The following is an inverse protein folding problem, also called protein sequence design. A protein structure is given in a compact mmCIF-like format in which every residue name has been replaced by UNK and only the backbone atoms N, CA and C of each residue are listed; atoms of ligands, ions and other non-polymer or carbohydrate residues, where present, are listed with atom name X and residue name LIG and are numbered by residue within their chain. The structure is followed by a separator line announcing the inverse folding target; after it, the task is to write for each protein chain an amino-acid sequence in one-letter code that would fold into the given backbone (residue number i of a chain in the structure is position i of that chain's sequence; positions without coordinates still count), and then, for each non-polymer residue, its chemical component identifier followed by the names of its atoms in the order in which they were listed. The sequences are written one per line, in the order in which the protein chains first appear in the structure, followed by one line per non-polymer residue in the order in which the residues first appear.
data_IF_872466337480
#
_entry.id   IF_872466337480
#
_cell.length_a   1.000
_cell.length_b   1.000
_cell.length_c   1.000
_cell.angle_alpha   90.00
_cell.angle_beta   90.00
_cell.angle_gamma   90.00
#
_symmetry.space_group_name_H-M   'P 1'
#
loop_
_entity.id
_entity.type
_entity.pdbx_description
1 polymer ?
#
# COMPACT_ATOMS: atom_id res chain seq x y z
N UNK A 1 -1.85 -0.77 -3.03
CA UNK A 1 -1.27 0.59 -3.26
C UNK A 1 -1.74 0.96 -4.92
N UNK A 2 -2.38 2.13 -4.84
CA UNK A 2 -2.82 2.69 -6.11
C UNK A 2 -1.16 2.70 -7.07
N UNK A 3 -1.21 3.32 -8.30
CA UNK A 3 -0.93 2.92 -9.33
C UNK A 3 0.38 4.41 -9.16
N UNK A 4 1.44 4.14 -8.53
CA UNK A 4 2.55 5.69 -9.13
C UNK A 4 2.60 5.80 -10.66
N UNK A 5 3.04 6.88 -10.80
CA UNK A 5 3.08 7.54 -12.72
C UNK A 5 4.39 8.47 -12.23
N UNK A 6 5.52 8.04 -12.86
CA UNK A 6 6.86 9.23 -13.28
C UNK A 6 6.99 9.48 -11.45
N UNK A 7 7.31 8.61 -10.33
CA UNK A 7 7.42 8.80 -9.48
C UNK A 7 9.02 8.93 -9.18
N UNK A 8 10.01 10.39 -8.67
CA UNK A 8 11.19 10.38 -8.15
C UNK A 8 11.32 10.03 -7.21
N UNK A 9 11.59 9.09 -7.11
CA UNK A 9 12.19 8.23 -5.48
C UNK A 9 13.78 7.93 -5.46
N UNK A 10 14.29 8.50 -4.61
CA UNK A 10 15.58 7.66 -4.12
C UNK A 10 15.76 6.20 -3.31
N UNK A 11 16.06 5.55 -3.66
CA UNK A 11 16.28 4.18 -2.92
C UNK A 11 17.84 3.58 -2.37
N UNK A 12 17.58 3.12 -1.48
CA UNK A 12 19.11 2.44 -0.60
C UNK A 12 19.30 1.65 -1.08
N UNK A 13 20.74 0.77 -1.58
CA UNK A 13 21.14 -0.22 -1.59
C UNK A 13 22.16 -0.76 -1.12
N UNK A 14 22.29 -1.96 -0.74
CA UNK A 14 23.14 -2.40 -0.23
C UNK A 14 24.97 -2.34 -0.55
N UNK A 15 25.17 -2.02 -1.49
CA UNK A 15 26.08 -1.65 -1.92
C UNK A 15 25.89 -0.38 -2.66
N UNK A 16 26.76 0.45 -2.30
CA UNK A 16 27.08 1.87 -2.83
C UNK A 16 25.78 3.16 -2.46
N UNK A 17 25.85 4.46 -2.28
CA UNK A 17 24.87 4.94 -1.72
C UNK A 17 23.88 4.85 -2.57
N UNK A 18 22.92 5.75 -2.06
CA UNK A 18 21.21 5.77 -2.63
C UNK A 18 21.45 5.95 -4.11
N UNK A 19 20.40 5.56 -4.85
CA UNK A 19 20.52 6.07 -6.39
C UNK A 19 19.13 6.64 -6.37
N UNK A 20 19.13 7.86 -7.24
CA UNK A 20 17.60 8.23 -7.93
C UNK A 20 17.00 7.42 -8.77
N UNK A 21 15.71 7.37 -8.76
CA UNK A 21 14.85 6.38 -9.70
C UNK A 21 13.74 7.28 -10.03
N UNK A 22 12.84 6.37 -11.31
CA UNK A 22 11.75 7.18 -11.83
C UNK A 22 11.37 6.22 -11.86
N UNK A 23 9.72 5.80 -10.88
CA UNK A 23 9.03 4.32 -10.70
C UNK A 23 8.19 5.24 -11.42
N UNK A 24 7.63 3.66 -11.87
CA UNK A 24 5.78 3.70 -12.69
C UNK A 24 5.67 2.41 -12.03
N UNK A 25 4.38 2.15 -11.69
CA UNK A 25 4.05 0.81 -11.40
C UNK A 25 3.28 1.22 -9.69
N UNK A 26 3.18 -0.55 -9.33
CA UNK A 26 2.58 -0.52 -7.66
C UNK A 26 3.16 -1.83 -7.19
N UNK A 27 2.85 -1.74 -6.19
CA UNK A 27 3.29 -3.19 -5.66
C UNK A 27 3.00 -4.91 -6.01
N UNK A 28 2.33 -4.92 -7.53
CA UNK A 28 2.46 -6.02 -8.32
C UNK A 28 3.17 -6.02 -9.24
N UNK A 29 3.49 -4.95 -9.65
CA UNK A 29 4.65 -4.72 -10.92
C UNK A 29 4.89 -3.49 -11.00
N UNK A 30 6.35 -2.99 -11.37
CA UNK A 30 6.81 -1.47 -11.44
C UNK A 30 8.06 -1.63 -11.93
N UNK A 31 8.19 -0.43 -13.12
CA UNK A 31 9.41 -0.19 -14.00
C UNK A 31 9.97 1.02 -13.01
N UNK A 32 11.20 0.67 -12.88
CA UNK A 32 12.29 1.59 -12.67
C UNK A 32 13.52 2.07 -13.45
N UNK A 33 13.14 3.34 -14.02
CA UNK A 33 13.83 3.87 -15.48
C UNK A 33 15.24 5.16 -14.18
N UNK A 34 16.39 5.22 -14.58
CA UNK A 34 17.11 6.65 -14.29
C UNK A 34 16.19 7.76 -14.38
N UNK A 35 16.71 8.93 -13.96
CA UNK A 35 16.01 10.24 -15.01
C UNK A 35 16.29 10.56 -16.21
N UNK A 36 17.47 10.00 -16.53
CA UNK A 36 17.81 9.87 -17.76
C UNK A 36 16.69 8.96 -19.13
N UNK A 37 16.09 8.24 -17.99
CA UNK A 37 15.18 7.17 -19.02
C UNK A 37 15.88 5.66 -18.85
N UNK A 38 17.03 5.25 -18.49
CA UNK A 38 18.06 4.08 -18.65
C UNK A 38 17.02 3.35 -17.65
N UNK A 39 16.70 2.01 -18.27
CA UNK A 39 15.81 0.56 -17.40
C UNK A 39 16.89 0.28 -16.31
N UNK A 40 16.59 0.45 -15.03
CA UNK A 40 16.93 -0.33 -13.63
C UNK A 40 16.27 -1.75 -13.15
N UNK A 41 17.25 -2.47 -12.86
CA UNK A 41 17.07 -3.64 -12.12
C UNK A 41 17.14 -3.71 -10.64
N UNK A 42 17.28 -4.19 -9.61
CA UNK A 42 17.78 -4.60 -8.29
C UNK A 42 18.74 -5.96 -8.71
N UNK A 43 19.69 -5.53 -8.50
CA UNK A 43 20.54 -7.28 -8.90
C UNK A 43 21.02 -7.69 -7.31
N UNK A 44 20.35 -8.43 -7.23
CA UNK A 44 20.40 -9.31 -5.69
C UNK A 44 21.98 -9.68 -5.46
N UNK A 45 22.56 -10.20 -6.20
CA UNK A 45 23.93 -11.28 -6.26
C UNK A 45 25.11 -9.87 -6.01
N UNK A 46 24.51 -8.76 -6.10
CA UNK A 46 25.33 -7.71 -6.53
C UNK A 46 25.19 -6.23 -4.88
N UNK A 47 24.47 -6.74 -4.57
CA UNK A 47 22.91 -5.80 -3.87
C UNK A 47 22.75 -4.18 -4.09
N UNK A 48 23.06 -3.87 -5.35
CA UNK A 48 22.76 -2.46 -6.09
C UNK A 48 22.13 -2.57 -7.27
N UNK A 49 21.43 -1.49 -7.61
CA UNK A 49 20.87 -1.23 -8.53
C UNK A 49 21.35 -1.06 -10.04
N UNK A 50 21.60 -2.28 -11.20
CA UNK A 50 22.48 -2.17 -12.25
C UNK A 50 21.23 -1.61 -13.39
N UNK A 51 21.73 -1.03 -14.79
CA UNK A 51 21.31 -0.78 -15.95
C UNK A 51 20.46 -2.42 -16.16
N UNK A 52 19.73 -2.25 -16.70
CA UNK A 52 18.92 -3.56 -17.18
C UNK A 52 18.75 -3.19 -19.41
N UNK A 53 18.67 -4.63 -19.68
CA UNK A 53 18.65 -5.13 -20.86
C UNK A 53 17.46 -6.17 -20.95
N UNK A 54 16.66 -5.76 -22.20
CA UNK A 54 15.51 -6.79 -22.60
C UNK A 54 16.64 -8.56 -23.12
N UNK A 55 16.25 -9.32 -22.68
CA UNK A 55 16.87 -11.05 -22.96
C UNK A 55 15.37 -11.54 -23.63
N UNK A 56 14.80 -12.13 -24.15
CA UNK A 56 13.81 -13.00 -24.05
C UNK A 56 12.24 -12.57 -23.64
N UNK A 57 12.46 -10.91 -23.67
CA UNK A 57 11.25 -10.31 -23.34
C UNK A 57 11.20 -10.08 -21.82
N UNK A 58 12.04 -10.13 -21.54
CA UNK A 58 12.37 -9.82 -19.39
C UNK A 58 13.54 -9.13 -19.28
N UNK A 59 13.49 -8.34 -18.03
CA UNK A 59 14.39 -7.65 -17.92
C UNK A 59 16.13 -7.75 -17.00
N UNK A 60 17.08 -7.81 -17.28
CA UNK A 60 18.49 -8.64 -17.14
C UNK A 60 19.10 -7.33 -16.85
N UNK A 61 19.80 -7.80 -15.87
CA UNK A 61 20.83 -7.18 -14.97
C UNK A 61 21.86 -7.07 -15.94
N UNK A 62 22.53 -5.87 -16.12
CA UNK A 62 23.41 -5.89 -16.95
C UNK A 62 24.96 -5.85 -15.91
N UNK A 63 24.50 -6.15 -14.71
CA UNK A 63 25.68 -5.82 -13.44
C UNK A 63 26.49 -4.73 -13.68
N UNK A 64 25.73 -3.67 -14.40
CA UNK A 64 26.79 -2.28 -14.69
C UNK A 64 25.76 -1.56 -13.54
N UNK A 65 26.43 -0.84 -12.58
CA UNK A 65 25.71 0.08 -11.07
C UNK A 65 25.07 1.20 -12.48
N UNK A 66 24.41 1.88 -11.71
CA UNK A 66 23.20 3.19 -12.27
C UNK A 66 23.89 4.16 -11.78
N UNK A 67 24.51 4.16 -10.80
CA UNK A 67 25.53 5.19 -10.08
C UNK A 67 26.60 5.31 -11.12
N UNK A 68 27.03 4.64 -11.96
CA UNK A 68 28.08 4.51 -13.41
C UNK A 68 27.73 5.11 -14.45
N UNK A 69 28.30 5.65 -15.47
CA UNK A 69 27.93 5.63 -16.78
C UNK A 69 27.19 4.93 -17.49
N UNK A 70 26.09 5.15 -18.29
CA UNK A 70 25.28 3.72 -18.77
C UNK A 70 26.33 3.17 -19.75
N UNK A 71 26.55 1.68 -20.11
CA UNK A 71 26.79 1.01 -20.71
C UNK A 71 26.51 1.26 -22.09
N UNK A 72 27.46 1.51 -23.17
CA UNK A 72 27.41 1.35 -24.64
C UNK A 72 26.50 0.41 -25.25
N UNK A 73 25.33 1.20 -25.75
CA UNK A 73 24.15 0.64 -26.53
C UNK A 73 23.15 0.06 -25.98
N UNK A 74 22.95 0.47 -24.90
CA UNK A 74 21.87 0.16 -24.06
C UNK A 74 20.45 1.26 -24.34
N UNK A 75 19.47 0.49 -24.35
CA UNK A 75 18.28 1.59 -25.19
C UNK A 75 17.47 2.02 -23.73
N UNK A 76 16.90 3.13 -23.83
CA UNK A 76 16.16 3.69 -22.78
C UNK A 76 14.25 3.39 -23.06
N UNK A 77 13.82 3.59 -21.65
CA UNK A 77 12.34 3.26 -21.77
C UNK A 77 11.88 1.65 -22.09
N UNK A 78 12.96 0.57 -21.85
CA UNK A 78 12.68 -0.90 -22.10
C UNK A 78 11.61 -0.88 -21.03
N UNK A 79 10.80 -1.94 -22.04
CA UNK A 79 9.72 -2.53 -21.50
C UNK A 79 9.16 -4.01 -22.03
N UNK A 80 9.15 -5.06 -20.80
CA UNK A 80 9.26 -6.21 -20.93
C UNK A 80 7.54 -6.12 -21.94
N UNK A 81 7.71 -7.39 -22.54
CA UNK A 81 6.65 -7.76 -23.09
C UNK A 81 5.29 -8.29 -21.83
N UNK A 82 4.28 -8.02 -22.96
CA UNK A 82 3.33 -8.26 -22.33
C UNK A 82 2.88 -10.05 -21.35
N UNK A 83 3.59 -10.13 -21.83
CA UNK A 83 3.55 -12.22 -21.73
C UNK A 83 4.16 -12.44 -20.26
N UNK A 84 5.45 -11.81 -20.08
CA UNK A 84 6.61 -11.47 -19.18
C UNK A 84 5.77 -10.53 -17.80
N UNK A 85 5.68 -9.63 -18.32
CA UNK A 85 4.86 -8.57 -17.41
C UNK A 85 3.75 -9.41 -16.46
N UNK A 86 2.63 -9.68 -17.70
CA UNK A 86 1.38 -10.44 -16.61
C UNK A 86 1.74 -11.63 -15.52
N UNK A 87 2.68 -12.41 -16.23
CA UNK A 87 3.55 -13.42 -15.40
C UNK A 87 3.79 -13.04 -14.46
N UNK A 88 4.57 -12.49 -14.18
CA UNK A 88 4.95 -11.70 -13.02
C UNK A 88 4.12 -11.14 -12.08
N UNK A 89 3.20 -10.32 -12.88
CA UNK A 89 1.73 -9.88 -11.90
C UNK A 89 1.01 -10.70 -11.28
N UNK A 90 0.48 -11.75 -12.05
CA UNK A 90 -0.19 -12.97 -11.35
C UNK A 90 0.72 -13.85 -10.28
N UNK A 91 2.33 -13.74 -10.41
CA UNK A 91 2.74 -14.60 -9.34
C UNK A 91 2.94 -13.57 -8.20
N UNK A 92 3.08 -12.57 -8.36
CA UNK A 92 3.16 -11.45 -6.85
C UNK A 92 2.04 -11.59 -6.74
N UNK A 93 0.49 -10.98 -7.14
CA UNK A 93 -1.02 -11.25 -6.96
C UNK A 93 -0.93 -12.59 -5.78
N UNK A 94 -1.10 -13.65 -6.26
CA UNK A 94 -1.25 -14.85 -6.08
C UNK A 94 -0.33 -14.90 -4.32
N UNK A 95 1.18 -14.52 -4.30
CA UNK A 95 2.00 -14.54 -3.32
C UNK A 95 1.31 -13.95 -2.16
N UNK A 96 0.50 -12.46 -2.64
CA UNK A 96 0.15 -11.67 -1.71
C UNK A 96 -1.05 -11.73 -1.34
N UNK A 97 -2.29 -12.35 -1.86
CA UNK A 97 -3.25 -13.31 -1.55
C UNK A 97 -3.78 -13.98 -1.02
N UNK A 98 -4.51 -14.29 -0.29
CA UNK A 98 -4.91 -15.97 0.57
C UNK A 98 -5.62 -16.33 -0.93
N UNK A 99 -5.27 -18.19 -0.88
CA UNK A 99 -5.80 -18.83 -1.45
C UNK A 99 -7.56 -18.97 -1.75
N UNK A 100 -8.36 -18.65 -2.68
CA UNK A 100 -9.24 -18.46 -2.72
C UNK A 100 -10.59 -16.76 -2.61
N UNK A 101 -8.76 -15.97 -2.54
CA UNK A 101 -9.78 -15.13 -3.05
C UNK A 101 -10.00 -14.63 -4.42
N UNK A 102 -10.89 -14.43 -5.09
CA UNK A 102 -11.22 -14.57 -6.43
C UNK A 102 -10.51 -13.56 -6.91
N UNK A 103 -9.44 -14.66 -8.49
CA UNK A 103 -9.05 -13.71 -9.63
C UNK A 103 -9.63 -12.80 -10.06
N UNK A 104 -9.31 -11.71 -9.66
CA UNK A 104 -9.89 -10.58 -10.58
C UNK A 104 -9.88 -10.74 -12.41
N UNK A 105 -9.03 -12.05 -12.75
CA UNK A 105 -8.66 -12.55 -13.68
C UNK A 105 -9.73 -13.20 -14.36
N UNK A 106 -10.93 -13.78 -13.48
CA UNK A 106 -11.95 -14.42 -13.73
C UNK A 106 -13.13 -14.13 -13.86
N UNK A 107 -13.14 -13.55 -15.26
CA UNK A 107 -14.14 -13.73 -16.26
C UNK A 107 -15.76 -12.80 -15.92
N UNK A 108 -16.01 -12.47 -14.89
CA UNK A 108 -17.00 -12.02 -14.60
C UNK A 108 -17.63 -10.57 -14.69
N UNK A 109 -18.31 -10.57 -15.38
CA UNK A 109 -19.14 -9.56 -16.66
C UNK A 109 -19.90 -8.46 -15.96
N UNK A 110 -20.38 -8.71 -14.30
CA UNK A 110 -20.95 -8.41 -13.40
C UNK A 110 -20.48 -7.59 -12.53
N UNK A 111 -21.83 -7.13 -11.72
CA UNK A 111 -20.71 -6.34 -10.47
C UNK A 111 -20.76 -7.50 -9.63
N UNK A 112 -20.13 -8.55 -9.76
CA UNK A 112 -19.27 -9.87 -8.83
C UNK A 112 -21.00 -10.02 -7.30
N UNK A 113 -20.10 -11.02 -6.57
CA UNK A 113 -21.29 -11.18 -5.56
C UNK A 113 -21.57 -10.63 -4.14
N UNK A 114 -20.31 -9.16 -4.78
CA UNK A 114 -20.88 -8.33 -3.30
C UNK A 114 -21.01 -6.86 -4.10
N UNK A 115 -21.57 -7.14 -5.41
CA UNK A 115 -21.87 -5.54 -6.24
C UNK A 115 -20.57 -4.60 -6.11
N UNK A 116 -19.51 -5.50 -6.62
CA UNK A 116 -18.21 -4.67 -6.73
C UNK A 116 -17.47 -4.53 -5.63
N UNK A 117 -18.01 -4.49 -4.75
CA UNK A 117 -16.69 -4.69 -3.19
C UNK A 117 -15.75 -6.35 -2.86
N UNK A 118 -15.05 -6.33 -2.54
CA UNK A 118 -14.04 -6.93 -1.90
C UNK A 118 -14.99 -7.96 -1.34
N UNK A 119 -14.50 -9.30 -1.75
CA UNK A 119 -14.73 -10.40 -0.28
C UNK A 119 -14.69 -10.26 0.87
N UNK A 120 -15.35 -10.51 2.19
CA UNK A 120 -14.84 -9.85 3.56
C UNK A 120 -15.42 -9.03 4.45
N UNK A 121 -15.37 -9.09 5.54
CA UNK A 121 -16.27 -8.31 6.84
C UNK A 121 -16.14 -6.84 6.38
N UNK A 122 -16.94 -6.21 6.21
CA UNK A 122 -17.27 -4.63 6.09
C UNK A 122 -17.51 -4.12 7.59
N UNK A 123 -16.86 -2.88 7.86
CA UNK A 123 -16.65 -1.80 8.99
C UNK A 123 -16.65 -0.43 8.79
N UNK A 124 -17.17 -0.58 7.68
CA UNK A 124 -18.15 0.97 7.13
C UNK A 124 -18.53 1.83 7.49
N UNK A 125 -19.62 1.65 8.92
CA UNK A 125 -20.13 2.55 9.52
C UNK A 125 -19.43 2.34 11.71
N UNK A 126 -20.22 3.19 11.83
CA UNK A 126 -20.02 3.61 13.56
C UNK A 126 -18.91 3.60 13.77
N UNK A 127 -18.56 3.46 15.19
CA UNK A 127 -16.97 3.85 15.34
C UNK A 127 -16.35 2.36 15.53
N UNK A 128 -15.11 2.89 14.80
CA UNK A 128 -13.82 1.45 14.65
C UNK A 128 -12.39 1.79 14.94
N UNK A 129 -12.09 1.13 15.20
CA UNK A 129 -10.92 1.33 16.36
C UNK A 129 -9.76 0.42 15.26
N UNK A 130 -8.92 1.06 14.87
CA UNK A 130 -7.76 0.40 14.06
C UNK A 130 -6.46 -0.01 15.24
N UNK A 131 -5.76 -0.61 15.02
CA UNK A 131 -4.27 -0.95 15.69
C UNK A 131 -3.18 -0.58 14.95
N UNK A 132 -2.70 0.45 15.26
CA UNK A 132 -1.39 0.76 14.48
C UNK A 132 -0.15 0.56 15.10
N UNK A 133 0.48 -0.66 14.15
CA UNK A 133 2.35 -0.66 15.16
C UNK A 133 3.06 0.11 14.19
N UNK A 134 4.08 0.66 15.24
CA UNK A 134 5.48 1.22 14.80
C UNK A 134 6.42 0.32 14.88
N UNK A 135 6.48 -0.39 13.46
CA UNK A 135 8.10 -1.01 13.20
C UNK A 135 9.72 -0.52 12.92
N UNK A 136 10.28 -1.16 13.53
CA UNK A 136 11.85 -0.53 13.40
C UNK A 136 12.66 -1.80 13.03
N UNK A 137 13.55 -1.64 13.01
CA UNK A 137 14.15 -3.39 11.94
C UNK A 137 16.00 -3.25 12.94
N UNK A 138 16.68 -3.89 12.91
CA UNK A 138 17.85 -4.20 13.83
C UNK A 138 18.66 -2.99 13.23
N UNK A 139 18.99 -2.80 12.06
CA UNK A 139 19.73 -1.71 11.10
C UNK A 139 19.30 -0.29 11.08
N UNK A 140 17.90 -0.34 10.93
CA UNK A 140 17.21 1.18 10.72
C UNK A 140 16.26 1.44 11.81
N UNK A 141 16.08 2.74 12.63
CA UNK A 141 15.83 3.13 13.48
C UNK A 141 14.98 4.26 12.71
N UNK A 142 13.60 5.02 13.74
CA UNK A 142 12.69 6.03 13.33
C UNK A 142 13.40 7.28 13.72
N UNK A 143 12.99 8.41 13.58
CA UNK A 143 13.14 9.65 14.24
C UNK A 143 11.62 10.01 14.31
N UNK A 144 10.41 9.51 13.24
CA UNK A 144 9.33 9.69 13.67
C UNK A 144 8.68 9.35 14.58
N UNK A 145 7.92 10.33 15.73
CA UNK A 145 7.76 9.80 17.16
C UNK A 145 6.58 8.94 17.11
N UNK A 146 5.80 8.19 17.73
CA UNK A 146 4.78 8.20 18.24
C UNK A 146 3.88 8.98 17.93
N UNK A 147 4.20 10.09 18.96
CA UNK A 147 2.34 11.26 18.58
C UNK A 147 2.57 11.90 17.78
N UNK A 148 4.05 11.77 16.64
CA UNK A 148 3.40 12.30 15.46
C UNK A 148 2.80 11.85 14.36
N UNK A 149 2.57 10.40 14.90
CA UNK A 149 1.68 9.22 13.75
C UNK A 149 0.20 9.37 14.84
N UNK A 150 0.24 9.43 15.83
CA UNK A 150 -0.70 9.48 16.75
C UNK A 150 -1.65 10.70 16.14
N UNK A 151 -1.12 11.77 15.95
CA UNK A 151 -1.72 13.46 15.29
C UNK A 151 -2.09 13.35 14.10
N UNK A 152 -1.44 12.10 13.27
CA UNK A 152 -1.50 12.83 12.07
C UNK A 152 -2.86 11.05 11.70
N UNK A 153 -3.05 10.39 12.60
CA UNK A 153 -3.99 9.83 12.15
C UNK A 153 -4.98 9.96 13.07
N UNK A 154 -5.37 10.74 14.38
CA UNK A 154 -6.78 10.86 15.18
C UNK A 154 -6.53 12.49 15.28
N UNK A 155 -5.96 13.20 15.27
CA UNK A 155 -6.19 14.68 15.69
C UNK A 155 -7.60 15.22 14.76
N UNK A 156 -8.64 16.00 15.84
CA UNK A 156 -9.82 16.65 14.79
C UNK A 156 -9.14 17.67 13.97
N UNK A 157 -8.20 18.43 14.45
CA UNK A 157 -7.31 19.59 13.22
C UNK A 157 -5.90 18.65 13.51
N UNK A 158 -5.92 18.46 12.14
CA UNK A 158 -4.17 18.01 11.29
C UNK A 158 -3.68 18.63 9.96
N UNK A 159 -3.03 19.49 10.35
CA UNK A 159 -2.61 20.51 9.32
C UNK A 159 -0.92 20.89 9.55
N UNK A 160 0.30 19.49 9.85
CA UNK A 160 0.92 19.55 9.77
C UNK A 160 1.79 18.87 8.94
N UNK A 161 3.12 19.06 8.39
CA UNK A 161 3.21 18.51 7.48
C UNK A 161 2.93 18.01 6.19
N UNK A 162 2.27 19.44 5.95
CA UNK A 162 1.40 19.41 4.73
C UNK A 162 0.08 19.10 4.46
N UNK A 163 -0.29 17.95 5.17
CA UNK A 163 -1.68 17.30 5.33
C UNK A 163 -2.35 18.54 4.90
N UNK A 164 -3.64 18.10 4.63
CA UNK A 164 -4.99 18.72 4.76
C UNK A 164 -5.58 18.25 5.99
N UNK A 165 -5.66 17.30 6.17
CA UNK A 165 -6.49 16.65 7.54
C UNK A 165 -6.31 15.53 8.12
N UNK A 166 -6.49 14.86 9.10
CA UNK A 166 -5.99 13.50 9.64
C UNK A 166 -6.61 12.40 9.02
N UNK A 167 -6.12 11.53 9.01
CA UNK A 167 -6.99 10.12 8.90
C UNK A 167 -8.28 9.73 9.23
N UNK A 168 -8.96 10.22 10.21
CA UNK A 168 -9.67 10.13 11.39
C UNK A 168 -10.78 11.31 10.68
N UNK A 169 -10.83 12.74 10.15
CA UNK A 169 -11.66 13.31 10.28
C UNK A 169 -11.60 13.11 8.58
N UNK A 170 -10.35 12.77 7.78
CA UNK A 170 -11.11 12.22 6.17
C UNK A 170 -12.09 10.92 6.14
N UNK A 171 -11.93 10.32 7.00
CA UNK A 171 -12.68 8.91 6.60
C UNK A 171 -14.48 9.57 7.38
N UNK A 172 -14.09 10.39 8.40
CA UNK A 172 -15.40 10.82 8.62
C UNK A 172 -16.39 12.01 7.58
N UNK A 173 -15.29 13.18 6.81
CA UNK A 173 -15.39 13.55 5.86
C UNK A 173 -16.17 13.02 4.59
N UNK A 174 -15.42 12.02 4.23
CA UNK A 174 -15.89 11.26 3.05
C UNK A 174 -16.79 10.14 3.11
N UNK A 175 -17.07 9.78 4.20
CA UNK A 175 -18.29 9.08 4.83
C UNK A 175 -19.57 9.60 5.42
N UNK A 176 -19.87 11.23 5.60
CA UNK A 176 -20.92 11.71 6.01
C UNK A 176 -21.27 11.95 7.34
N UNK A 177 -20.20 11.31 8.23
CA UNK A 177 -20.15 11.03 9.45
C UNK A 177 -20.61 9.77 9.71
N UNK A 178 -21.01 8.76 8.71
CA UNK A 178 -21.39 7.34 8.99
C UNK A 178 -20.48 6.69 9.83
N UNK A 179 -18.81 6.64 9.16
CA UNK A 179 -17.80 6.09 9.84
C UNK A 179 -17.00 6.68 10.60
N UNK A 180 -16.61 6.42 11.86
CA UNK A 180 -15.80 7.06 13.12
C UNK A 180 -14.45 6.23 12.96
N UNK A 181 -13.18 6.79 12.17
CA UNK A 181 -12.05 5.77 12.40
C UNK A 181 -11.09 6.21 13.08
N UNK A 182 -10.59 5.63 13.96
CA UNK A 182 -9.60 5.91 14.83
C UNK A 182 -8.37 4.88 15.18
N UNK A 183 -7.16 5.24 15.66
CA UNK A 183 -6.16 4.48 15.58
C UNK A 183 -5.10 4.37 16.88
N UNK A 184 -5.47 3.29 17.87
CA UNK A 184 -4.42 3.35 18.72
C UNK A 184 -3.17 3.23 18.21
N UNK A 185 -2.30 3.53 18.47
CA UNK A 185 -0.40 3.46 18.33
C UNK A 185 0.19 3.03 19.26
N UNK A 186 0.66 1.97 18.86
CA UNK A 186 1.86 0.89 19.53
C UNK A 186 2.93 0.88 18.87
N UNK A 187 4.13 1.16 19.86
CA UNK A 187 5.76 0.67 19.99
C UNK A 187 6.43 2.16 19.86
N UNK A 188 7.46 1.90 18.68
CA UNK A 188 8.22 1.34 18.06
C UNK A 188 8.58 0.15 18.73
N UNK A 189 8.18 -1.22 18.00
CA UNK A 189 9.04 -2.38 18.52
C UNK A 189 9.74 -2.39 17.25
N UNK A 190 11.11 -3.12 17.54
CA UNK A 190 12.10 -3.75 17.03
C UNK A 190 12.39 -4.84 16.64
N UNK A 191 11.98 -5.28 15.01
CA UNK A 191 12.01 -6.81 14.60
C UNK A 191 13.77 -7.51 14.91
N UNK A 192 13.78 -8.92 14.70
CA UNK A 192 14.93 -9.55 15.13
C UNK A 192 15.88 -9.42 14.11
N UNK A 193 15.63 -8.43 13.07
CA UNK A 193 16.58 -8.17 11.49
C UNK A 193 16.84 -7.54 11.05
N UNK A 194 17.65 -7.21 10.54
CA UNK A 194 17.89 -6.00 9.25
C UNK A 194 17.00 -5.76 8.42
N UNK A 195 16.61 -4.45 7.79
CA UNK A 195 15.30 -4.13 6.98
C UNK A 195 15.45 -5.36 5.90
N UNK A 196 16.44 -5.40 5.05
CA UNK A 196 17.21 -6.38 4.22
C UNK A 196 16.20 -7.45 4.16
N UNK A 197 16.43 -7.90 4.95
CA UNK A 197 15.52 -9.77 5.12
C UNK A 197 14.35 -9.42 4.75
N UNK A 198 13.45 -8.49 5.60
CA UNK A 198 12.26 -8.66 5.48
C UNK A 198 12.02 -8.01 3.89
N UNK A 199 12.28 -7.68 2.87
CA UNK A 199 11.73 -7.97 1.32
C UNK A 199 11.78 -9.39 0.97
N UNK A 200 11.96 -10.44 1.31
CA UNK A 200 11.55 -11.44 1.11
C UNK A 200 10.69 -12.51 2.33
N UNK A 201 10.95 -11.70 3.18
CA UNK A 201 10.35 -12.55 4.60
C UNK A 201 8.76 -11.84 5.31
N UNK A 202 7.73 -11.63 5.46
CA UNK A 202 6.94 -11.18 6.15
C UNK A 202 7.20 -10.91 7.47
N UNK A 203 7.04 -9.09 7.77
CA UNK A 203 7.26 -8.48 8.72
C UNK A 203 6.04 -9.12 9.91
N UNK A 204 4.87 -9.32 9.41
CA UNK A 204 3.72 -9.35 9.91
C UNK A 204 3.04 -9.93 11.37
N UNK A 205 3.66 -11.32 10.79
CA UNK A 205 3.54 -12.14 12.24
C UNK A 205 4.73 -11.70 13.34
N UNK A 206 5.70 -11.33 13.11
CA UNK A 206 6.64 -10.91 14.25
C UNK A 206 5.99 -9.69 14.63
N UNK A 207 5.56 -8.59 13.73
CA UNK A 207 5.31 -7.80 14.46
C UNK A 207 3.83 -7.84 15.31
N UNK A 208 3.15 -8.40 15.23
CA UNK A 208 1.88 -8.93 15.93
C UNK A 208 2.17 -9.71 17.04
N UNK A 209 3.12 -10.19 17.19
CA UNK A 209 3.55 -11.18 18.89
C UNK A 209 4.58 -10.34 19.37
N UNK A 210 4.92 -9.47 18.95
CA UNK A 210 5.66 -8.59 19.61
C UNK A 210 5.48 -7.45 20.26
N UNK A 211 4.17 -6.94 19.26
CA UNK A 211 3.02 -6.09 20.06
C UNK A 211 2.15 -6.10 20.88
N UNK A 212 1.53 -7.47 20.79
CA UNK A 212 0.75 -8.48 21.87
C UNK A 212 1.74 -8.78 22.51
N UNK A 213 2.84 -9.12 23.09
CA UNK A 213 3.55 -9.46 24.21
C UNK A 213 3.54 -7.90 25.11
N UNK A 214 3.47 -6.69 24.77
CA UNK A 214 3.13 -5.62 25.91
C UNK A 214 2.05 -5.79 26.28
N UNK A 215 2.19 -5.79 27.75
CA UNK A 215 0.82 -6.00 28.85
C UNK A 215 0.15 -4.47 28.61
N UNK A 216 0.22 -3.57 27.80
CA UNK A 216 -0.56 -2.56 27.60
C UNK A 216 -1.97 -2.48 26.74
N UNK A 217 -2.12 -3.92 25.47
CA UNK A 217 -2.32 -3.74 24.67
C UNK A 217 -3.82 -4.61 24.79
N UNK A 218 -4.99 -4.29 24.87
CA UNK A 218 -6.23 -5.18 25.00
C UNK A 218 -6.96 -5.02 23.22
N UNK A 219 -6.79 -6.48 22.66
CA UNK A 219 -6.98 -6.49 21.62
C UNK A 219 -8.75 -6.58 21.21
N UNK A 220 -9.25 -6.23 22.64
CA UNK A 220 -11.04 -6.75 22.29
C UNK A 220 -11.24 -5.27 22.03
N UNK A 221 -10.77 -4.06 22.13
CA UNK A 221 -11.48 -3.16 21.18
C UNK A 221 -10.81 -2.61 20.08
N UNK A 222 -10.25 -3.76 19.61
CA UNK A 222 -10.32 -3.70 17.98
C UNK A 222 -10.78 -4.57 16.84
N UNK A 223 -11.98 -4.96 17.59
CA UNK A 223 -13.20 -5.88 17.58
C UNK A 223 -14.98 -5.17 17.07
N UNK A 224 -15.25 -4.18 16.60
CA UNK A 224 -16.00 -3.38 16.81
C UNK A 224 -17.99 -4.18 16.44
N UNK A 225 -17.59 -5.35 16.32
CA UNK A 225 -18.59 -6.47 16.17
C UNK A 225 -18.33 -7.80 16.30
N UNK A 226 -17.82 -7.55 17.83
CA UNK A 226 -17.21 -8.61 18.65
C UNK A 226 -17.17 -9.90 17.32
N UNK A 227 -16.70 -10.33 17.16
CA UNK A 227 -16.84 -11.32 16.10
C UNK A 227 -15.72 -12.48 16.16
N UNK A 228 -14.58 -11.90 16.89
CA UNK A 228 -13.17 -12.76 17.23
C UNK A 228 -12.23 -11.79 16.34
N UNK A 229 -12.52 -10.97 15.74
CA UNK A 229 -11.29 -10.49 14.58
C UNK A 229 -10.72 -9.11 15.15
N UNK A 230 -10.01 -8.27 14.60
CA UNK A 230 -8.85 -7.24 14.35
C UNK A 230 -9.51 -6.69 13.35
N UNK A 231 -10.15 -5.29 13.55
CA UNK A 231 -10.99 -4.74 12.34
C UNK A 231 -9.83 -4.00 11.47
N UNK A 232 -8.78 -3.79 11.32
CA UNK A 232 -8.01 -2.83 10.86
C UNK A 232 -6.68 -2.90 11.53
N UNK A 233 -5.39 -3.89 10.81
CA UNK A 233 -4.42 -3.60 11.17
C UNK A 233 -3.91 -2.94 10.41
N UNK A 234 -2.96 -1.74 11.10
CA UNK A 234 -1.74 -0.92 10.40
C UNK A 234 -0.47 -1.33 10.77
N UNK A 235 0.49 -1.31 9.91
CA UNK A 235 1.73 -1.66 9.80
C UNK A 235 2.54 -0.77 9.99
N UNK A 236 3.26 0.33 10.09
CA UNK A 236 4.08 1.31 9.94
C UNK A 236 5.33 1.45 10.54
N UNK A 237 6.79 1.07 9.15
CA UNK A 237 7.98 0.87 9.29
C UNK A 237 9.09 1.98 9.39
N UNK A 238 9.98 1.78 9.98
CA UNK A 238 10.87 3.11 9.94
C UNK A 238 11.58 3.05 8.84
N UNK A 239 11.79 3.86 8.59
CA UNK A 239 13.01 4.55 6.87
C UNK A 239 11.96 4.93 5.94
N UNK A 240 12.53 5.37 4.42
CA UNK A 240 11.66 5.26 3.47
C UNK A 240 10.95 4.24 2.80
N UNK A 241 9.83 4.75 2.28
CA UNK A 241 9.01 3.75 1.51
C UNK A 241 10.31 3.08 0.67
N UNK A 242 10.02 1.59 0.76
CA UNK A 242 10.75 0.11 -0.20
C UNK A 242 9.95 0.23 -1.23
N UNK A 243 10.80 0.75 -3.05
CA UNK A 243 9.67 0.66 -4.38
C UNK A 243 10.40 -0.72 -4.67
N UNK A 244 11.17 -1.51 -3.54
CA UNK A 244 11.35 -2.76 -4.38
C UNK A 244 10.57 -3.67 -4.23
N UNK A 245 10.45 -4.67 -5.42
CA UNK A 245 9.25 -6.00 -5.03
C UNK A 245 9.90 -6.82 -3.65
N UNK A 246 9.16 -7.02 -2.86
CA UNK A 246 8.97 -7.52 -1.51
C UNK A 246 7.84 -6.84 -0.48
N UNK A 247 7.89 -7.70 0.74
CA UNK A 247 7.07 -7.45 1.96
C UNK A 247 7.01 -6.24 2.40
N UNK A 248 8.29 -5.13 2.40
CA UNK A 248 8.19 -3.45 2.34
C UNK A 248 7.31 -2.75 1.19
N UNK A 249 7.76 -3.01 -0.08
CA UNK A 249 6.59 -2.12 -0.80
C UNK A 249 5.43 -2.21 -0.35
N UNK A 250 4.83 -0.96 0.18
CA UNK A 250 3.47 -0.63 0.49
C UNK A 250 2.30 -1.08 0.07
N UNK A 251 1.55 -2.56 0.85
CA UNK A 251 0.63 -2.71 0.30
C UNK A 251 -0.77 -3.05 1.72
N UNK A 252 -1.90 -3.88 0.88
CA UNK A 252 -2.67 -4.87 1.96
C UNK A 252 -2.74 -6.34 1.22
N UNK A 253 -2.81 -6.83 2.17
CA UNK A 253 -2.97 -8.78 2.10
C UNK A 253 -3.82 -8.86 3.09
N UNK A 254 -3.50 -10.54 3.39
CA UNK A 254 -4.48 -11.01 4.26
C UNK A 254 -3.18 -11.54 5.11
N UNK A 255 -3.39 -11.87 6.25
CA UNK A 255 -2.31 -13.10 7.36
C UNK A 255 -3.21 -13.57 8.07
N UNK A 256 -3.21 -15.01 8.39
CA UNK A 256 -3.83 -15.61 8.94
C UNK A 256 -3.53 -16.25 10.66
N UNK A 257 -3.48 -15.06 11.55
CA UNK A 257 -2.92 -15.31 12.75
C UNK A 257 -3.60 -15.06 13.83
N UNK A 258 -3.07 -15.58 15.10
CA UNK A 258 -4.26 -15.66 16.12
C UNK A 258 -3.50 -15.07 17.22
N UNK A 259 -3.69 -14.37 18.41
CA UNK A 259 -3.30 -14.19 19.73
C UNK A 259 -3.96 -13.74 20.48
N UNK A 260 -3.86 -13.79 21.73
CA UNK A 260 -4.99 -13.85 22.98
C UNK A 260 -6.17 -13.69 22.15
N UNK A 261 -6.81 -14.85 21.26
CA UNK A 261 -8.01 -15.52 21.36
C UNK A 261 -8.93 -14.40 19.96
N UNK A 262 -8.09 -13.16 19.44
CA UNK A 262 -8.44 -12.46 18.67
C UNK A 262 -7.52 -12.88 16.98
N UNK A 263 -8.41 -12.81 16.10
CA UNK A 263 -7.92 -13.54 14.91
C UNK A 263 -7.91 -12.15 14.09
N UNK A 264 -6.23 -12.19 13.58
CA UNK A 264 -6.08 -11.47 12.12
C UNK A 264 -6.00 -11.55 11.20
N UNK A 265 -6.58 -11.15 10.42
CA UNK A 265 -6.79 -11.26 8.75
C UNK A 265 -6.62 -10.36 7.61
N UNK A 266 -6.89 -8.95 7.88
CA UNK A 266 -6.96 -8.10 6.95
C UNK A 266 -5.31 -7.22 7.54
N UNK A 267 -4.01 -6.36 6.56
CA UNK A 267 -3.63 -6.26 7.29
C UNK A 267 -3.03 -5.25 6.23
N UNK A 268 -2.64 -3.76 6.26
CA UNK A 268 -1.43 -2.84 5.41
C UNK A 268 -0.36 -2.65 6.17
N UNK A 269 0.47 -2.33 5.31
CA UNK A 269 2.20 -1.91 5.23
C UNK A 269 2.23 -0.54 4.99
N UNK A 270 2.76 0.00 5.33
CA UNK A 270 3.01 1.10 4.91
C UNK A 270 4.81 2.10 5.46
N UNK A 271 5.62 2.59 5.08
CA UNK A 271 6.63 3.71 5.48
C UNK A 271 6.26 4.55 6.36
N UNK A 272 6.67 5.46 7.52
CA UNK A 272 6.75 6.56 8.21
C UNK A 272 7.45 7.43 7.62
N UNK A 273 8.46 7.15 6.59
CA UNK A 273 9.05 8.62 6.28
C UNK A 273 10.86 7.76 7.38
N UNK A 274 11.47 8.85 6.61
CA UNK A 274 13.15 9.19 7.38
C UNK A 274 12.70 10.55 8.68
N UNK A 275 11.65 11.78 8.29
CA UNK A 275 11.17 12.11 9.35
C UNK A 275 9.53 12.40 9.16
N UNK A 276 9.21 13.11 10.54
CA UNK A 276 7.51 13.55 10.56
C UNK A 276 7.36 13.74 9.19
N UNK A 277 8.26 15.38 8.57
CA UNK A 277 7.43 16.19 7.23
C UNK A 277 7.36 14.85 6.09
N UNK A 278 7.91 13.54 6.01
CA UNK A 278 7.45 12.71 5.04
C UNK A 278 6.20 12.31 5.48
N UNK A 279 5.50 12.41 6.85
CA UNK A 279 4.12 11.61 7.28
C UNK A 279 3.19 12.26 5.71
N UNK A 280 2.37 11.09 5.38
CA UNK A 280 1.34 11.68 4.45
C UNK A 280 0.19 10.34 4.74
N UNK A 281 -1.17 11.04 4.50
CA UNK A 281 -2.29 10.26 4.43
C UNK A 281 -2.71 9.70 3.73
N UNK A 282 -2.58 10.19 2.14
CA UNK A 282 -2.77 9.54 1.34
C UNK A 282 -2.77 7.56 1.07
N UNK A 283 -1.84 7.37 1.03
CA UNK A 283 -1.69 6.09 1.04
C UNK A 283 -2.77 5.01 2.48
N UNK A 284 -2.07 5.85 3.17
CA UNK A 284 -2.61 5.24 4.54
C UNK A 284 -4.23 4.93 4.50
N UNK A 285 -4.70 6.24 3.78
CA UNK A 285 -6.17 6.37 3.81
C UNK A 285 -7.04 5.09 2.43
N UNK A 286 -6.05 5.13 1.17
CA UNK A 286 -6.16 4.07 0.68
C UNK A 286 -5.97 2.75 1.01
N UNK A 287 -5.42 2.23 1.33
CA UNK A 287 -5.72 1.01 2.33
C UNK A 287 -6.83 0.37 3.13
N UNK A 288 -6.82 1.94 3.76
CA UNK A 288 -7.67 1.33 4.97
C UNK A 288 -8.97 1.91 4.54
N UNK A 289 -9.51 1.91 3.53
CA UNK A 289 -10.75 1.93 2.39
C UNK A 289 -10.78 0.63 2.14
N UNK A 290 -9.79 -0.38 1.77
CA UNK A 290 -9.72 -1.96 1.57
C UNK A 290 -9.96 -2.38 2.45
N UNK A 291 -9.00 -1.95 4.11
CA UNK A 291 -9.32 -3.20 5.16
C UNK A 291 -10.52 -2.72 5.45
N UNK A 292 -11.45 -1.57 5.51
CA UNK A 292 -12.72 -1.13 6.34
C UNK A 292 -13.80 -1.57 5.14
N UNK A 293 -13.84 -1.00 4.43
CA UNK A 293 -15.12 -0.46 3.28
C UNK A 293 -14.86 -2.25 2.36
N UNK A 294 -14.08 -2.36 2.12
CA UNK A 294 -13.84 -3.57 1.32
C UNK A 294 -13.69 -3.11 -0.20
N UNK A 295 -13.40 -1.93 -0.12
CA UNK A 295 -13.70 -1.52 -2.00
C UNK A 295 -12.23 -1.85 -2.58
N UNK A 296 -12.83 -2.31 -3.72
CA UNK A 296 -11.77 -2.53 -4.71
C UNK A 296 -10.75 -1.30 -5.47
N UNK A 297 -9.47 -1.96 -5.68
CA UNK A 297 -8.70 -1.10 -6.51
C UNK A 297 -9.76 -0.53 -8.04
N UNK A 298 -9.97 0.89 -8.34
CA UNK A 298 -10.71 0.78 -9.91
C UNK A 298 -9.99 1.58 -10.66
N UNK A 299 -8.40 1.35 -10.68
CA UNK A 299 -7.53 0.80 -12.03
C UNK A 299 -7.34 -0.76 -12.76
N UNK A 300 -6.95 -0.57 -13.81
CA UNK A 300 -6.48 -2.06 -14.21
C UNK A 300 -5.65 -2.35 -15.20
N UNK A 301 -4.87 -3.50 -15.23
CA UNK A 301 -3.52 -3.65 -15.87
C UNK A 301 -3.54 -3.80 -17.22
N UNK A 302 -4.77 -4.06 -17.65
CA UNK A 302 -4.90 -4.25 -19.27
C UNK A 302 -4.97 -5.63 -19.26
N UNK A 303 -6.03 -6.42 -18.87
CA UNK A 303 -6.61 -7.93 -18.72
C UNK A 303 -7.74 -7.92 -18.72
N UNK A 304 -8.77 -7.29 -18.06
CA UNK A 304 -9.86 -7.34 -18.01
C UNK A 304 -10.86 -7.36 -18.80
N UNK A 305 -10.18 -6.62 -20.24
CA UNK A 305 -10.62 -6.73 -21.62
C UNK A 305 -9.79 -7.37 -22.23
N UNK A 306 -9.22 -8.62 -22.21
CA UNK A 306 -8.00 -9.45 -23.13
C UNK A 306 -7.05 -8.38 -23.82
N UNK A 307 -6.63 -7.15 -23.57
CA UNK A 307 -6.02 -6.20 -23.93
C UNK A 307 -4.37 -6.41 -22.87
N UNK A 308 -3.62 -5.24 -22.90
CA UNK A 308 -2.55 -5.26 -22.73
C UNK A 308 -1.98 -3.64 -22.28
N UNK A 309 -3.73 -3.13 -22.17
CA UNK A 309 -3.45 -1.88 -22.04
C UNK A 309 -3.59 -1.47 -20.70
N UNK A 310 -2.64 -0.82 -19.28
CA UNK A 310 -3.23 -0.57 -18.82
C UNK A 310 -4.06 1.21 -18.17
N UNK A 311 -5.12 0.76 -17.63
CA UNK A 311 -6.25 1.74 -17.46
C UNK A 311 -6.04 2.75 -16.49
N UNK A 312 -5.90 3.64 -16.41
CA UNK A 312 -6.15 4.60 -14.81
C UNK A 312 -7.28 4.52 -14.14
N UNK A 313 -7.89 3.92 -14.64
CA UNK A 313 -9.61 3.94 -14.44
C UNK A 313 -10.39 5.55 -13.71
N UNK A 314 -10.76 5.82 -12.80
CA UNK A 314 -11.30 6.86 -11.98
C UNK A 314 -9.94 7.85 -12.08
N UNK A 315 -8.55 7.76 -12.07
CA UNK A 315 -7.24 8.82 -12.35
C UNK A 315 -7.26 9.17 -11.11
N UNK A 316 -7.24 10.69 -10.82
CA UNK A 316 -6.98 11.43 -9.63
C UNK A 316 -8.54 11.37 -9.09
N UNK A 317 -9.09 10.94 -9.45
CA UNK A 317 -11.02 11.51 -9.05
C UNK A 317 -11.55 11.03 -7.96
N UNK A 318 -10.69 9.65 -7.48
CA UNK A 318 -10.98 8.69 -6.28
C UNK A 318 -9.69 8.16 -5.80
N UNK A 319 -9.83 8.15 -4.23
CA UNK A 319 -9.00 7.73 -3.51
C UNK A 319 -8.08 5.88 -4.02
N UNK A 320 -9.45 4.82 -4.53
CA UNK A 320 -9.17 3.82 -4.69
C UNK A 320 -8.55 3.80 -5.98
N UNK A 321 -7.97 4.83 -6.80
CA UNK A 321 -7.23 5.04 -7.80
C UNK A 321 -5.99 5.75 -7.88
N UNK A 322 -5.20 6.66 -8.35
CA UNK A 322 -4.61 7.72 -8.51
C UNK A 322 -5.00 8.86 -7.53
N UNK A 323 -6.28 8.99 -6.69
CA UNK A 323 -6.41 10.18 -6.02
C UNK A 323 -5.61 9.76 -4.71
N UNK A 324 -5.13 9.00 -4.12
CA UNK A 324 -4.38 9.05 -3.22
C UNK A 324 -2.97 9.62 -3.27
N UNK A 325 -2.57 10.28 -4.54
CA UNK A 325 -0.93 10.58 -4.66
C UNK A 325 -1.30 11.95 -4.76
N UNK A 326 -2.55 12.66 -5.04
CA UNK A 326 -2.56 14.19 -4.90
C UNK A 326 -1.50 14.86 -3.46
N UNK A 327 -0.94 15.75 -3.72
CA UNK A 327 -0.16 16.75 -3.41
C UNK A 327 0.71 15.94 -2.83
N UNK A 328 1.32 15.15 -2.91
CA UNK A 328 2.28 13.77 -2.29
C UNK A 328 2.05 13.37 -1.31
N UNK A 329 0.38 12.68 -1.42
CA UNK A 329 -0.30 12.30 -0.50
C UNK A 329 -0.76 12.41 0.62
N UNK A 330 -0.67 14.50 0.24
CA UNK A 330 -1.17 14.92 1.87
C UNK A 330 -2.91 15.59 1.43
N UNK A 331 -3.33 15.26 0.03
CA UNK A 331 -4.69 15.62 -0.12
C UNK A 331 -5.06 14.72 -1.18
N UNK A 332 -5.34 13.24 0.01
CA UNK A 332 -6.29 12.62 -1.03
C UNK A 332 -7.59 12.80 -2.04
N UNK A 333 -7.95 12.42 -2.65
CA UNK A 333 -9.21 12.39 -3.39
C UNK A 333 -10.17 12.03 -2.50
N UNK A 334 -11.79 12.26 -2.73
CA UNK A 334 -12.28 11.50 -1.92
C UNK A 334 -12.52 10.34 -2.60
N UNK A 335 -13.14 9.28 -2.11
CA UNK A 335 -13.85 8.07 -2.21
C UNK A 335 -15.04 8.56 -3.42
N UNK A 336 -15.48 7.69 -4.87
CA UNK A 336 -16.65 8.18 -5.96
C UNK A 336 -17.25 8.09 -5.59
N UNK A 337 -18.67 8.60 -6.31
CA UNK A 337 -20.00 8.16 -5.99
C UNK A 337 -20.01 6.47 -5.60
N UNK A 338 -20.25 6.13 -6.71
CA UNK A 338 -20.47 4.33 -6.61
C UNK A 338 -20.02 3.63 -5.51
N UNK A 339 -18.32 3.90 -4.87
CA UNK A 339 -17.98 3.13 -3.72
C UNK A 339 -18.81 3.58 -2.48
N UNK A 340 -19.16 5.44 -2.39
CA UNK A 340 -19.99 5.98 -1.00
C UNK A 340 -21.11 4.73 -1.13
N UNK A 341 -21.97 4.93 -2.39
CA UNK A 341 -23.39 4.42 -2.74
C UNK A 341 -23.47 2.62 -1.85
N UNK A 342 -22.00 1.78 -2.37
CA UNK A 342 -21.67 0.59 -1.52
C UNK A 342 -21.69 0.55 -0.02
N UNK A 343 -20.96 1.89 0.27
CA UNK A 343 -20.61 1.60 1.84
C UNK A 343 -21.57 1.86 2.76
N UNK A 344 -22.65 2.30 2.02
CA UNK A 344 -23.90 3.42 2.47
C UNK A 344 -23.98 4.22 2.84
N UNK A 345 -22.68 5.24 2.28
CA UNK A 345 -22.78 6.70 2.58
C UNK A 345 -23.32 7.69 1.93
N UNK A 346 -24.59 7.51 1.94
CA UNK A 346 -25.46 8.67 1.05
C UNK A 346 -26.77 8.94 1.75
N UNK A 347 -26.98 10.32 1.43
CA UNK A 347 -28.66 10.62 2.05
C UNK A 347 -29.38 9.90 1.11
N UNK A 348 -30.61 9.14 1.95
CA UNK A 348 -31.40 8.31 0.67
C UNK A 348 -32.50 9.57 0.15
N UNK A 349 -32.10 10.18 -0.89
CA UNK A 349 -32.88 11.22 -1.80
C UNK A 349 -32.33 10.60 -3.24
N UNK A 350 -33.15 9.47 -3.86
CA UNK A 350 -33.25 8.96 -5.70
C UNK A 350 -34.36 9.74 -5.80
N UNK A 351 -33.75 11.08 -6.56
CA UNK A 351 -34.98 11.32 -7.09
C UNK A 351 -35.26 10.85 -8.81
N UNK A 352 -36.14 10.09 -8.99
CA UNK A 352 -36.17 9.67 -10.27
C UNK A 352 -37.09 11.03 -11.30
N UNK A 353 -36.57 11.43 -11.89
CA UNK A 353 -37.41 12.10 -12.65
C UNK A 353 -37.98 11.26 -13.61
N UNK A 354 -39.26 11.25 -12.96
CA UNK A 354 -40.59 10.35 -14.13
C UNK A 354 -40.87 11.75 -15.52
#
# INVERSE_FOLDING_TARGET
MSFIVNEHISLEQEKGGPVELVVTGDEFYAIHETPDGYTAVYDQDRGMYCYAVLAEGSFVSTGSSIAKRPPRGIRRHLRETPEIRSGQLRGRYSQLRSPGALSPFAGNRTFGANAGLLPGRRVSEGEVRGLTILVEFADVRSTVSKDDVEEMLNADEYNRNGNHCSVKRYFETVSSGWLKYTNDVVGPITLGRDRNYYHSHSPIEEAIERAAAQNTIDLSRYDSRNAGFVDALNIMYAGRTQYVDGYLWPHNSAVNHTVRGKRFNLYMITSMGRQAIDLSIGTFCHENGHLLCRFPDLYDYGRRDNDADPSYGMGVYCLMSAGNHLNKGRTPAPVCAYLRYLANWYDAQTLLHT
#
